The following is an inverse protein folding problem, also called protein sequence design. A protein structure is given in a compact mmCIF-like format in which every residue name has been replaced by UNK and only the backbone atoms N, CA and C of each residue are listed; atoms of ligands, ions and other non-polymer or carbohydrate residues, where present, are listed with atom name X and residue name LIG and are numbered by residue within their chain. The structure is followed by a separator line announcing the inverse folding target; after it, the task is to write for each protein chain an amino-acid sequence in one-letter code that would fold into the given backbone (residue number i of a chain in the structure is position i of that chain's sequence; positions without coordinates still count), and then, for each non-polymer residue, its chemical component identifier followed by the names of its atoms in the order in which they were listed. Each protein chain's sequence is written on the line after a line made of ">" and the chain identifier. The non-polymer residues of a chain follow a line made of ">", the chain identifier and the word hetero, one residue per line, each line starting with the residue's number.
data_IF_001307025477
#
_entry.id   IF_001307025477
#
_cell.length_a   1.000
_cell.length_b   1.000
_cell.length_c   1.000
_cell.angle_alpha   90.00
_cell.angle_beta   90.00
_cell.angle_gamma   90.00
#
_symmetry.space_group_name_H-M   'P 1'
#
loop_
_entity.id
_entity.type
_entity.pdbx_description
1 polymer ?
#
# COMPACT_ATOMS: atom_id res chain seq x y z
N UNK A 1 -11.38 -0.97 3.46
CA UNK A 1 -10.47 -1.28 3.89
C UNK A 1 -9.24 -0.87 2.73
N UNK A 2 -9.58 -0.93 1.38
CA UNK A 2 -8.85 -0.75 0.76
C UNK A 2 -8.23 0.82 0.35
N UNK A 3 -9.81 1.98 0.53
CA UNK A 3 -9.10 3.44 0.87
C UNK A 3 -7.97 3.61 1.49
N UNK A 4 -8.41 2.60 2.63
CA UNK A 4 -6.84 3.39 3.88
C UNK A 4 -5.78 2.68 3.88
N UNK A 5 -5.66 1.52 3.05
CA UNK A 5 -4.26 1.40 2.13
C UNK A 5 -4.00 2.09 1.19
N UNK A 6 -4.59 2.65 -0.02
CA UNK A 6 -4.71 3.37 -0.44
C UNK A 6 -4.22 4.87 -0.12
N UNK A 7 -4.50 5.38 0.66
CA UNK A 7 -4.39 6.51 1.37
C UNK A 7 -3.24 6.59 1.65
N UNK A 8 -2.57 5.55 2.79
CA UNK A 8 -1.15 4.92 3.27
C UNK A 8 -0.01 5.19 2.49
N UNK A 9 -0.08 4.63 0.77
CA UNK A 9 0.56 4.18 -0.17
C UNK A 9 0.77 6.42 -0.49
N UNK A 10 -0.27 6.88 -0.81
CA UNK A 10 0.02 8.23 -1.00
C UNK A 10 0.60 8.64 0.28
N UNK A 11 0.43 8.88 1.44
CA UNK A 11 1.43 9.55 2.93
C UNK A 11 2.70 8.99 2.33
N UNK A 12 3.11 7.32 2.26
CA UNK A 12 4.15 6.76 1.96
C UNK A 12 4.81 7.72 0.80
N UNK A 13 4.20 8.25 -0.08
CA UNK A 13 4.84 8.89 -1.12
C UNK A 13 4.88 10.39 -1.26
N UNK A 14 4.41 10.96 -0.17
CA UNK A 14 4.10 12.16 0.53
C UNK A 14 6.03 12.32 1.52
N UNK A 15 5.97 11.50 1.93
CA UNK A 15 6.56 11.24 3.29
C UNK A 15 8.03 10.87 2.62
N UNK A 16 8.44 10.47 1.23
CA UNK A 16 9.59 9.80 0.60
C UNK A 16 9.62 11.58 -0.15
N UNK A 17 8.91 12.58 -0.51
CA UNK A 17 9.27 13.43 -1.26
C UNK A 17 9.48 14.74 0.44
N UNK A 18 9.49 14.44 1.37
CA UNK A 18 9.30 15.31 2.47
C UNK A 18 10.84 14.66 3.10
N UNK A 19 11.37 13.78 2.93
CA UNK A 19 13.31 13.12 3.24
C UNK A 19 14.17 14.00 2.18
N UNK A 20 13.66 14.37 0.90
CA UNK A 20 14.44 14.81 0.00
C UNK A 20 14.35 16.48 0.33
N UNK A 21 13.53 16.97 0.86
CA UNK A 21 13.56 18.57 1.41
C UNK A 21 14.33 18.80 2.84
N UNK A 22 14.76 17.62 3.65
CA UNK A 22 15.25 17.25 5.02
C UNK A 22 17.16 16.55 4.50
N UNK A 23 17.48 16.07 3.00
CA UNK A 23 18.55 15.44 2.92
C UNK A 23 19.69 16.52 2.88
N UNK A 24 19.64 18.16 2.82
CA UNK A 24 20.59 18.55 2.59
C UNK A 24 20.73 19.23 3.87
N UNK A 25 19.94 18.57 4.98
CA UNK A 25 20.49 19.26 6.53
C UNK A 25 21.47 18.34 7.18
N UNK A 26 21.12 17.12 6.72
CA UNK A 26 21.87 15.98 7.64
C UNK A 26 21.73 14.51 6.30
N UNK A 27 22.72 14.61 5.28
CA UNK A 27 22.86 13.80 4.55
C UNK A 27 23.50 12.38 5.27
N UNK A 28 24.07 12.23 6.53
CA UNK A 28 24.30 11.18 7.16
C UNK A 28 23.11 10.43 7.47
N UNK A 29 21.82 10.62 7.67
CA UNK A 29 20.61 10.36 8.71
C UNK A 29 19.93 9.90 7.01
N UNK A 30 20.01 10.71 5.99
CA UNK A 30 19.14 10.49 4.67
C UNK A 30 18.90 8.76 4.15
N UNK A 31 20.24 8.16 3.95
CA UNK A 31 19.80 6.89 3.83
C UNK A 31 18.77 5.78 4.87
N UNK A 32 18.80 6.35 5.84
CA UNK A 32 18.26 5.68 7.16
C UNK A 32 16.83 6.18 7.24
N UNK A 33 16.42 7.64 6.95
CA UNK A 33 15.12 7.74 7.16
C UNK A 33 14.35 7.69 5.95
N UNK A 34 15.22 7.47 4.62
CA UNK A 34 14.32 6.72 3.36
C UNK A 34 13.63 5.61 3.19
N UNK A 35 14.56 5.04 4.06
CA UNK A 35 13.43 3.30 4.62
C UNK A 35 12.57 3.21 5.07
N UNK A 36 12.19 4.11 6.13
CA UNK A 36 10.77 4.24 6.45
C UNK A 36 9.46 4.40 5.71
N UNK A 37 9.55 5.24 4.25
CA UNK A 37 8.52 5.25 3.46
C UNK A 37 8.46 3.95 2.89
N UNK A 38 10.04 3.82 2.15
CA UNK A 38 10.39 2.83 1.41
C UNK A 38 9.32 1.20 2.12
N UNK A 39 9.45 1.10 3.30
CA UNK A 39 8.92 0.16 4.13
C UNK A 39 7.73 0.23 4.44
N UNK A 40 7.06 1.17 4.66
CA UNK A 40 5.53 1.76 4.82
C UNK A 40 5.09 1.48 3.42
N UNK A 41 5.42 2.14 2.26
CA UNK A 41 4.74 2.01 1.06
C UNK A 41 4.77 0.68 0.45
N UNK A 42 6.12 -0.44 0.67
CA UNK A 42 5.77 -1.59 0.16
C UNK A 42 5.10 -2.57 1.21
N UNK A 43 4.93 -2.17 2.24
CA UNK A 43 3.51 -3.25 3.32
C UNK A 43 2.05 -2.79 2.99
N UNK A 44 2.25 -1.68 3.14
CA UNK A 44 0.77 -1.02 2.16
C UNK A 44 0.07 -1.76 0.77
N UNK A 45 1.32 -1.47 -0.46
CA UNK A 45 1.37 -2.23 -1.45
C UNK A 45 0.98 -3.82 -1.54
N UNK A 46 1.65 -4.40 -0.73
CA UNK A 46 1.03 -5.79 -0.57
C UNK A 46 0.32 -5.92 -0.06
N UNK A 47 -0.36 -5.54 0.90
CA UNK A 47 -1.52 -5.62 1.96
C UNK A 47 -2.42 -5.30 0.38
N UNK A 48 -2.63 -4.40 -0.10
CA UNK A 48 -3.58 -3.98 -1.10
C UNK A 48 -4.25 -4.66 -2.37
N UNK A 49 -2.74 -5.26 -2.61
CA UNK A 49 -3.04 -6.54 -4.12
C UNK A 49 -3.53 -7.58 -3.01
N UNK A 50 -3.08 -8.14 -1.58
CA UNK A 50 -3.84 -8.89 -1.39
C UNK A 50 -5.15 -9.24 -0.72
N UNK A 51 -5.48 -7.76 -0.81
CA UNK A 51 -7.05 -7.39 -0.73
C UNK A 51 -7.62 -7.72 -1.83
N UNK A 52 -7.51 -6.77 -2.51
CA UNK A 52 -7.93 -6.62 -3.71
C UNK A 52 -8.26 -8.88 -4.80
N UNK A 53 -7.19 -8.91 -4.54
CA UNK A 53 -7.44 -10.84 -4.98
C UNK A 53 -8.29 -11.51 -4.17
N UNK A 54 -8.30 -11.24 -2.84
CA UNK A 54 -9.63 -11.44 -1.81
C UNK A 54 -10.96 -11.14 -2.75
N UNK A 55 -11.11 -9.64 -2.62
CA UNK A 55 -12.26 -9.06 -2.78
C UNK A 55 -12.19 -9.90 -4.79
N UNK A 56 -11.64 -10.45 -5.64
CA UNK A 56 -11.84 -11.04 -6.58
C UNK A 56 -12.26 -12.26 -6.42
N UNK A 57 -12.06 -13.07 -5.43
CA UNK A 57 -12.02 -14.74 -5.05
C UNK A 57 -13.48 -14.08 -4.50
N UNK A 58 -13.81 -13.99 -3.36
CA UNK A 58 -14.82 -13.56 -3.46
C UNK A 58 -15.92 -13.28 -3.97
N UNK A 59 -15.91 -12.50 -5.18
CA UNK A 59 -16.90 -12.38 -6.24
C UNK A 59 -16.93 -13.35 -6.89
N UNK A 60 -15.91 -14.13 -7.31
CA UNK A 60 -16.78 -14.96 -8.02
C UNK A 60 -16.77 -16.46 -7.19
N UNK A 61 -16.69 -16.60 -5.91
CA UNK A 61 -17.37 -17.78 -5.21
C UNK A 61 -19.10 -17.24 -5.07
N UNK A 62 -19.39 -15.90 -4.72
CA UNK A 62 -20.85 -15.58 -4.96
C UNK A 62 -21.46 -15.95 -6.11
N UNK A 63 -20.89 -15.49 -7.96
CA UNK A 63 -21.43 -15.95 -8.58
C UNK A 63 -21.27 -16.93 -9.54
N UNK A 64 -21.00 -18.15 -8.24
CA UNK A 64 -20.69 -19.65 -8.81
C UNK A 64 -22.22 -20.63 -7.33
N UNK A 65 -22.07 -19.66 -6.50
CA UNK A 65 -23.25 -20.07 -5.77
C UNK A 65 -24.87 -19.84 -6.17
N UNK A 66 -24.94 -18.45 -6.96
CA UNK A 66 -25.87 -18.09 -7.94
C UNK A 66 -26.28 -19.24 -8.85
N UNK A 67 -25.14 -19.23 -9.78
CA UNK A 67 -25.41 -20.20 -10.37
C UNK A 67 -25.81 -21.44 -10.18
N UNK A 68 -25.51 -22.32 -8.99
CA UNK A 68 -25.41 -23.40 -8.45
C UNK A 68 -27.06 -23.74 -8.20
N UNK A 69 -27.78 -22.32 -7.77
CA UNK A 69 -29.09 -22.09 -7.11
C UNK A 69 -30.28 -22.21 -8.18
N UNK A 70 -29.64 -21.76 -9.28
CA UNK A 70 -30.70 -22.42 -10.74
C UNK A 70 -30.54 -23.93 -11.09
#
# INVERSE_FOLDING_TARGET
>A
MIQILSWLIVISIGLHFATYAIAPLSPSLFPVIMLIPLGLGGISAVGLVICLILERLNERDEEKDVISKY
#
